data_IF_065092376213
#
_entry.id   IF_065092376213
#
_cell.length_a   1.000
_cell.length_b   1.000
_cell.length_c   1.000
_cell.angle_alpha   90.00
_cell.angle_beta   90.00
_cell.angle_gamma   90.00
#
_symmetry.space_group_name_H-M   'P 1'
#
loop_
_entity.id
_entity.type
_entity.pdbx_description
1 polymer ?
#
# COMPACT_ATOMS: atom_id res chain seq x y z
N UNK A 1 23.81 -46.81 5.59
CA UNK A 1 22.95 -46.28 4.65
C UNK A 1 21.98 -45.04 5.38
N UNK A 2 22.05 -44.45 4.22
CA UNK A 2 20.39 -42.60 5.30
C UNK A 2 19.73 -43.77 5.12
N UNK A 3 18.65 -43.29 5.98
CA UNK A 3 17.75 -43.62 6.32
C UNK A 3 16.40 -42.96 5.62
N UNK A 4 15.42 -43.47 4.86
CA UNK A 4 14.23 -43.29 3.94
C UNK A 4 14.14 -41.72 4.40
N UNK A 5 13.69 -41.47 6.01
CA UNK A 5 13.50 -40.45 6.80
C UNK A 5 14.56 -38.90 6.41
N UNK A 6 15.66 -39.27 6.43
CA UNK A 6 16.99 -38.78 6.44
C UNK A 6 16.87 -38.31 4.72
N UNK A 7 16.72 -39.14 3.72
CA UNK A 7 16.21 -39.21 2.07
C UNK A 7 15.39 -38.02 1.68
N UNK A 8 14.10 -38.44 2.77
CA UNK A 8 13.20 -37.34 2.43
C UNK A 8 12.96 -35.78 2.52
N UNK A 9 13.95 -35.83 4.18
CA UNK A 9 14.55 -34.70 4.44
C UNK A 9 15.13 -33.73 3.49
N UNK A 10 16.51 -34.54 3.12
CA UNK A 10 17.44 -34.01 1.78
C UNK A 10 16.81 -33.85 0.75
N UNK A 11 15.32 -34.40 0.39
CA UNK A 11 15.04 -33.71 -0.91
C UNK A 11 14.31 -32.57 -0.68
N UNK A 12 13.42 -32.85 0.43
CA UNK A 12 12.54 -31.82 0.47
C UNK A 12 13.58 -30.03 0.99
N UNK A 13 14.42 -30.28 1.50
CA UNK A 13 15.70 -29.05 1.35
C UNK A 13 16.16 -29.01 -0.05
N UNK A 14 16.46 -29.66 -1.00
CA UNK A 14 16.46 -29.74 -2.52
C UNK A 14 15.68 -28.95 -3.12
N UNK A 15 14.46 -29.20 -2.84
CA UNK A 15 13.30 -28.92 -3.39
C UNK A 15 12.77 -27.32 -3.17
N UNK A 16 14.05 -27.10 -2.15
CA UNK A 16 13.12 -25.54 -1.69
C UNK A 16 12.13 -25.60 -0.65
N UNK A 17 11.67 -26.75 -0.21
CA UNK A 17 10.52 -26.79 1.04
C UNK A 17 10.60 -26.89 2.29
N UNK A 18 11.45 -25.73 2.61
CA UNK A 18 12.41 -25.61 3.57
C UNK A 18 11.01 -25.57 5.10
N UNK A 19 9.92 -25.18 4.74
CA UNK A 19 9.17 -25.02 6.31
C UNK A 19 8.63 -26.60 6.17
N UNK A 20 8.18 -27.05 5.24
CA UNK A 20 7.69 -28.51 5.13
C UNK A 20 8.44 -29.28 5.61
N UNK A 21 10.31 -29.45 5.11
CA UNK A 21 11.53 -29.99 5.86
C UNK A 21 11.19 -29.81 7.59
N UNK A 22 10.83 -28.67 8.14
CA UNK A 22 11.44 -28.04 9.53
C UNK A 22 10.03 -28.60 10.63
N UNK A 23 9.18 -28.54 9.74
CA UNK A 23 7.89 -29.15 10.04
C UNK A 23 7.16 -30.70 10.33
N UNK A 24 8.18 -31.33 9.65
CA UNK A 24 8.22 -32.98 8.85
C UNK A 24 7.80 -33.58 10.29
N UNK A 25 8.61 -33.57 11.30
CA UNK A 25 8.17 -34.90 12.69
C UNK A 25 7.23 -34.51 13.39
N UNK A 26 6.39 -32.99 13.43
CA UNK A 26 5.42 -32.35 13.84
C UNK A 26 4.36 -33.16 13.11
N UNK A 27 4.38 -33.44 11.98
CA UNK A 27 3.13 -33.71 10.62
C UNK A 27 3.22 -34.94 10.89
N UNK A 28 4.22 -35.60 10.96
CA UNK A 28 4.08 -37.28 10.93
C UNK A 28 3.47 -37.61 12.40
N UNK A 29 4.00 -36.87 13.77
CA UNK A 29 3.35 -37.55 14.94
C UNK A 29 2.03 -36.98 15.06
N UNK A 30 1.02 -35.83 14.16
CA UNK A 30 0.03 -35.50 13.91
C UNK A 30 -0.60 -36.82 13.66
N UNK A 31 -0.14 -37.11 12.47
CA UNK A 31 -0.61 -38.07 11.37
C UNK A 31 -1.16 -39.61 12.45
N UNK A 32 0.09 -40.04 12.71
CA UNK A 32 0.09 -40.61 13.41
C UNK A 32 -1.22 -40.75 14.91
N UNK A 33 -0.83 -39.76 15.51
CA UNK A 33 -2.24 -39.73 16.86
C UNK A 33 -3.28 -39.53 16.35
N UNK A 34 -4.17 -39.11 15.30
CA UNK A 34 -5.05 -38.86 14.91
C UNK A 34 -5.34 -40.13 13.80
N UNK A 35 -4.93 -40.97 13.62
CA UNK A 35 -4.89 -42.20 12.55
C UNK A 35 -5.48 -41.60 11.21
N UNK A 36 -5.24 -40.69 10.42
CA UNK A 36 -5.12 -39.77 8.84
C UNK A 36 -4.09 -40.63 8.16
N UNK A 37 -5.20 -40.46 6.89
CA UNK A 37 -4.32 -41.25 5.38
C UNK A 37 -3.38 -39.93 5.17
N UNK A 38 -2.66 -40.90 4.21
CA UNK A 38 -1.19 -40.45 3.66
C UNK A 38 -1.71 -39.05 2.94
N UNK A 39 -2.46 -38.82 2.11
CA UNK A 39 -3.06 -37.86 1.49
C UNK A 39 -3.22 -36.33 2.63
N UNK A 40 -3.98 -36.68 3.13
CA UNK A 40 -4.15 -35.88 4.60
C UNK A 40 -2.80 -35.45 4.92
N UNK A 41 -2.21 -36.21 5.55
CA UNK A 41 -0.74 -35.54 5.87
C UNK A 41 0.37 -35.30 4.76
N UNK A 42 0.07 -35.13 3.49
CA UNK A 42 0.47 -34.65 2.29
C UNK A 42 0.18 -33.28 2.10
N UNK A 43 -1.08 -32.90 2.85
CA UNK A 43 -2.00 -31.80 2.61
C UNK A 43 -1.86 -30.89 3.45
N UNK A 44 -1.51 -31.38 4.67
CA UNK A 44 -1.04 -30.83 5.68
C UNK A 44 0.55 -30.24 5.53
N UNK A 45 1.55 -31.17 5.30
CA UNK A 45 2.60 -30.96 4.98
C UNK A 45 2.67 -29.49 3.84
N UNK A 46 1.95 -29.75 2.60
CA UNK A 46 2.28 -28.95 1.87
C UNK A 46 1.78 -27.15 1.91
N UNK A 47 0.43 -27.25 2.94
CA UNK A 47 -0.22 -26.14 3.11
C UNK A 47 0.54 -25.54 4.41
N UNK A 48 1.35 -26.06 5.32
CA UNK A 48 2.59 -25.04 6.23
C UNK A 48 3.43 -24.60 5.07
N UNK A 49 4.08 -25.46 3.72
CA UNK A 49 4.45 -24.75 3.38
C UNK A 49 4.16 -22.86 2.18
N UNK A 50 3.08 -23.91 2.16
CA UNK A 50 2.22 -22.60 0.94
C UNK A 50 2.05 -21.45 1.59
N UNK A 51 1.83 -21.92 2.60
CA UNK A 51 1.61 -20.36 4.12
C UNK A 51 2.48 -19.71 4.65
N UNK A 52 3.97 -20.55 5.27
CA UNK A 52 5.23 -20.21 4.82
C UNK A 52 5.73 -18.73 3.82
N UNK A 53 5.71 -19.21 2.33
CA UNK A 53 5.57 -18.78 1.39
C UNK A 53 4.69 -17.64 1.03
N UNK A 54 3.37 -17.79 0.67
CA UNK A 54 2.66 -16.83 1.34
C UNK A 54 3.34 -15.94 2.17
N UNK A 55 3.22 -15.82 3.53
CA UNK A 55 3.94 -15.09 4.49
C UNK A 55 5.17 -13.97 4.03
N UNK A 56 5.98 -14.89 3.65
CA UNK A 56 7.41 -14.22 3.18
C UNK A 56 7.28 -13.44 1.49
N UNK A 57 6.23 -13.94 0.98
CA UNK A 57 5.53 -13.10 -0.49
C UNK A 57 5.03 -12.02 -0.24
N UNK A 58 4.60 -11.85 1.38
CA UNK A 58 4.16 -10.55 1.92
C UNK A 58 4.69 -9.63 2.22
N UNK A 59 5.78 -10.25 3.08
CA UNK A 59 6.82 -9.43 3.59
C UNK A 59 7.77 -8.95 2.54
N UNK A 60 8.04 -9.97 2.09
CA UNK A 60 9.01 -9.09 0.85
C UNK A 60 8.18 -7.58 0.06
N UNK A 61 6.80 -8.05 -0.04
CA UNK A 61 6.19 -6.88 -1.12
C UNK A 61 5.77 -5.80 -0.04
N UNK A 62 5.68 -5.90 1.10
CA UNK A 62 5.44 -4.72 2.00
C UNK A 62 6.98 -3.99 2.21
N UNK A 63 7.96 -4.37 2.25
CA UNK A 63 9.39 -4.31 2.44
C UNK A 63 9.56 -3.36 1.09
N UNK A 64 9.18 -3.85 0.06
CA UNK A 64 9.45 -2.91 -1.73
C UNK A 64 8.49 -2.03 -1.35
N UNK A 65 7.32 -1.89 -0.86
CA UNK A 65 6.66 -0.74 -1.29
C UNK A 65 6.53 0.33 -0.21
N UNK A 66 7.97 0.13 0.13
CA UNK A 66 8.29 1.34 1.16
C UNK A 66 7.49 1.94 1.94
N UNK A 67 6.47 1.39 2.54
CA UNK A 67 5.40 1.68 3.44
C UNK A 67 6.20 2.28 4.73
N UNK A 68 5.45 3.93 5.29
CA UNK A 68 5.96 4.34 6.67
C UNK A 68 5.83 3.38 7.88
N UNK A 69 5.02 2.60 7.72
CA UNK A 69 4.57 2.05 8.51
C UNK A 69 3.71 0.61 7.89
N UNK A 70 3.45 -0.32 9.06
CA UNK A 70 2.48 -1.99 9.29
C UNK A 70 0.94 -1.47 10.11
N UNK A 71 0.12 -0.55 9.44
CA UNK A 71 -1.21 -0.71 10.07
C UNK A 71 -2.43 -1.45 9.38
N UNK A 72 -3.28 -1.89 9.38
CA UNK A 72 -4.07 -2.29 8.65
C UNK A 72 -5.74 -1.60 8.93
N UNK A 73 -6.77 -1.53 7.87
CA UNK A 73 -8.10 -1.34 8.07
C UNK A 73 -8.53 -1.46 9.80
N UNK A 74 -8.49 -2.15 9.95
CA UNK A 74 -8.62 -2.88 11.49
C UNK A 74 -8.31 -2.43 12.63
N UNK A 75 -6.97 -1.78 11.93
CA UNK A 75 -6.15 -0.73 13.43
C UNK A 75 -6.72 0.31 12.83
N UNK A 76 -7.49 1.18 12.47
CA UNK A 76 -8.20 2.36 12.25
C UNK A 76 -9.34 2.42 12.97
N UNK A 77 -9.37 3.51 14.20
CA UNK A 77 -10.10 3.88 14.64
C UNK A 77 -11.30 4.65 14.11
N UNK A 78 -12.45 4.11 13.44
CA UNK A 78 -13.64 4.90 13.34
C UNK A 78 -14.49 5.30 13.75
N UNK A 79 -14.10 5.38 15.08
CA UNK A 79 -15.61 5.69 16.65
C UNK A 79 -14.63 7.88 16.54
N UNK A 80 -13.49 7.12 16.75
CA UNK A 80 -12.72 8.71 16.50
C UNK A 80 -12.66 9.44 15.42
N UNK A 81 -13.22 8.79 14.62
CA UNK A 81 -13.15 9.65 13.07
C UNK A 81 -14.63 9.20 12.36
N UNK A 82 -15.41 9.76 12.94
CA UNK A 82 -16.78 9.62 12.62
C UNK A 82 -17.93 9.87 11.96
N UNK A 83 -16.30 11.36 10.63
CA UNK A 83 -16.68 11.65 9.36
C UNK A 83 -16.57 10.19 7.99
N UNK A 84 -15.56 9.33 8.55
CA UNK A 84 -14.96 8.08 7.83
C UNK A 84 -16.41 7.17 7.69
N UNK A 85 -16.84 6.80 6.37
CA UNK A 85 -17.38 5.89 5.67
C UNK A 85 -16.58 4.54 5.89
N UNK A 86 -16.81 4.05 7.15
CA UNK A 86 -16.10 2.62 7.14
C UNK A 86 -16.71 1.74 6.27
N UNK A 87 -17.94 1.59 5.63
CA UNK A 87 -18.14 0.86 4.34
C UNK A 87 -17.44 0.80 3.07
N UNK A 88 -17.22 2.34 3.12
CA UNK A 88 -16.82 2.73 1.81
C UNK A 88 -15.19 2.11 2.02
N UNK A 89 -14.59 2.61 3.01
CA UNK A 89 -12.98 2.10 3.38
C UNK A 89 -13.04 0.48 3.20
N UNK A 90 -14.05 -0.15 3.59
CA UNK A 90 -14.04 -1.53 3.42
C UNK A 90 -14.57 -2.00 2.20
N UNK A 91 -14.67 -1.51 1.23
CA UNK A 91 -15.24 -1.18 -0.45
C UNK A 91 -13.44 -1.12 -0.79
N UNK A 92 -13.01 -0.49 -0.92
CA UNK A 92 -11.75 0.17 -1.06
C UNK A 92 -11.13 -1.28 -0.91
N UNK A 93 -10.54 -1.79 0.49
CA UNK A 93 -9.93 -3.04 1.13
C UNK A 93 -10.60 -3.88 -0.13
N UNK A 94 -11.30 -4.06 -0.94
CA UNK A 94 -11.24 -5.21 -1.51
C UNK A 94 -10.72 -5.14 -3.11
N UNK A 95 -10.45 -3.71 -3.47
CA UNK A 95 -9.35 -3.50 -4.43
C UNK A 95 -10.42 -3.56 -5.49
N UNK A 96 -11.65 -3.46 -5.81
CA UNK A 96 -12.24 -3.70 -7.04
C UNK A 96 -11.50 -1.90 -8.21
N UNK A 97 -11.30 -0.84 -7.26
CA UNK A 97 -10.92 0.76 -8.17
C UNK A 97 -9.79 0.00 -8.25
N UNK A 98 -9.03 -0.94 -8.31
CA UNK A 98 -7.62 -1.29 -9.24
C UNK A 98 -7.96 -1.60 -10.66
N UNK A 99 -8.92 -2.60 -10.42
CA UNK A 99 -9.81 -3.32 -11.88
C UNK A 99 -9.99 -2.44 -12.57
N UNK A 100 -10.89 -1.45 -11.83
CA UNK A 100 -11.56 -0.27 -12.96
C UNK A 100 -10.25 1.17 -13.11
N UNK A 101 -9.37 1.18 -12.77
CA UNK A 101 -8.81 2.14 -13.01
C UNK A 101 -8.88 3.78 -12.38
N UNK A 102 -9.79 3.44 -11.44
CA UNK A 102 -10.12 4.28 -10.54
C UNK A 102 -9.14 4.10 -9.67
N UNK A 103 -8.83 5.97 -9.03
CA UNK A 103 -8.18 6.91 -8.06
C UNK A 103 -8.84 6.85 -7.04
N UNK A 104 -7.75 6.95 -5.82
CA UNK A 104 -8.66 7.62 -4.66
C UNK A 104 -7.81 8.67 -3.87
N UNK A 105 -8.90 9.41 -3.60
CA UNK A 105 -7.86 11.24 -2.81
C UNK A 105 -8.33 11.53 -1.35
N UNK A 106 -7.50 10.87 -0.37
CA UNK A 106 -7.85 11.35 1.34
C UNK A 106 -7.51 12.86 1.32
N UNK A 107 -8.86 13.84 1.01
CA UNK A 107 -8.80 15.12 1.62
C UNK A 107 -8.91 15.52 2.74
N UNK A 108 -8.02 16.26 3.85
CA UNK A 108 -8.52 16.54 5.11
C UNK A 108 -7.30 17.25 6.26
N UNK A 109 -7.51 17.82 7.02
CA UNK A 109 -6.30 18.78 7.81
C UNK A 109 -5.04 17.21 8.30
N UNK A 110 -4.32 18.10 8.88
CA UNK A 110 -3.10 16.90 9.15
C UNK A 110 -3.59 15.91 10.77
N UNK A 111 -3.08 14.84 10.72
CA UNK A 111 -3.19 13.71 12.04
C UNK A 111 -4.39 13.19 11.80
N UNK A 112 -5.72 13.37 10.83
CA UNK A 112 -6.54 12.93 10.99
C UNK A 112 -6.90 10.94 10.65
N UNK A 113 -5.33 10.87 9.77
CA UNK A 113 -5.17 9.57 9.30
C UNK A 113 -5.33 8.71 8.22
N UNK A 114 -5.51 10.28 7.25
CA UNK A 114 -5.37 9.77 5.78
C UNK A 114 -4.01 9.32 4.72
N UNK A 115 -2.62 9.05 5.44
CA UNK A 115 -1.53 8.44 5.60
C UNK A 115 -2.31 6.52 5.87
N UNK A 116 -2.53 6.66 7.14
CA UNK A 116 -2.71 5.73 7.69
C UNK A 116 -4.15 4.31 6.85
N UNK A 117 -5.32 5.27 5.97
CA UNK A 117 -5.96 4.86 5.41
C UNK A 117 -5.41 4.43 4.17
N UNK A 118 -4.37 5.11 2.95
CA UNK A 118 -3.98 5.08 2.30
C UNK A 118 -3.00 4.06 2.70
N UNK A 119 -2.09 3.94 3.50
CA UNK A 119 -0.89 2.65 3.62
C UNK A 119 -1.90 1.25 3.99
N UNK A 120 -2.68 1.43 4.95
CA UNK A 120 -4.01 0.30 4.97
C UNK A 120 -4.40 -0.38 3.81
N UNK A 121 -4.92 0.12 2.40
CA UNK A 121 -5.53 -0.36 1.59
C UNK A 121 -4.06 -0.61 0.09
N UNK A 122 -3.38 -0.37 0.68
CA UNK A 122 -1.82 -0.92 0.07
C UNK A 122 -1.59 -1.61 0.45
N UNK A 123 -1.33 -2.04 1.85
CA UNK A 123 -0.77 -3.47 2.35
C UNK A 123 -2.01 -4.35 2.10
N UNK A 124 -3.11 -4.07 1.76
CA UNK A 124 -4.10 -4.88 1.53
C UNK A 124 -3.94 -5.39 -0.06
N UNK A 125 -3.66 -4.44 -1.33
CA UNK A 125 -3.00 -4.31 -2.14
C UNK A 125 -1.99 -5.22 -2.53
N UNK A 126 -1.03 -5.16 -1.60
CA UNK A 126 0.37 -6.12 -1.58
C UNK A 126 0.02 -7.43 -0.98
N UNK A 127 -1.24 -7.87 -0.21
CA UNK A 127 -1.56 -8.96 -0.15
C UNK A 127 -2.06 -9.37 -1.09
N UNK A 128 -2.86 -8.80 -1.94
CA UNK A 128 -3.07 -10.04 -3.10
C UNK A 128 -1.84 -9.79 -4.29
N UNK A 129 -1.46 -9.34 -3.71
CA UNK A 129 0.17 -9.49 -4.76
C UNK A 129 0.28 -8.65 -6.00
N UNK A 130 -0.68 -7.50 -5.95
CA UNK A 130 -0.51 -5.98 -6.66
C UNK A 130 0.71 -5.67 -6.26
N UNK A 131 1.59 -5.33 -7.70
CA UNK A 131 2.80 -4.47 -7.48
C UNK A 131 2.63 -3.00 -7.05
N UNK A 132 2.66 -2.48 -5.73
CA UNK A 132 2.23 -1.56 -5.25
C UNK A 132 3.99 -0.48 -4.76
N UNK A 133 3.73 0.91 -4.91
CA UNK A 133 4.60 1.59 -3.88
C UNK A 133 4.21 2.95 -3.48
N UNK A 134 5.12 3.24 -2.03
CA UNK A 134 4.49 3.87 -1.20
C UNK A 134 5.71 5.14 -1.50
N UNK A 135 5.10 6.66 -1.83
CA UNK A 135 5.94 7.66 -1.48
C UNK A 135 5.48 8.83 -1.56
N UNK A 136 6.51 9.82 -0.39
CA UNK A 136 5.83 11.46 -0.32
C UNK A 136 6.05 11.76 -1.51
N UNK A 137 5.20 13.23 -2.06
CA UNK A 137 4.81 14.16 -2.61
C UNK A 137 6.53 14.50 -2.95
N UNK A 138 7.08 15.12 -2.23
CA UNK A 138 8.26 15.80 -2.56
C UNK A 138 9.22 14.81 -2.70
N UNK A 139 9.82 13.61 -2.06
CA UNK A 139 10.55 12.04 -2.57
C UNK A 139 10.12 12.01 -4.09
N UNK A 140 8.98 12.45 -4.24
CA UNK A 140 8.71 12.04 -5.95
C UNK A 140 8.60 12.81 -6.68
N UNK A 141 9.25 14.26 -6.44
CA UNK A 141 9.59 15.23 -7.15
C UNK A 141 11.05 15.09 -6.92
N UNK A 142 11.70 15.31 -5.82
CA UNK A 142 13.27 15.23 -5.98
C UNK A 142 13.73 14.08 -6.64
N UNK A 143 13.29 13.05 -7.15
CA UNK A 143 13.66 11.54 -7.41
C UNK A 143 13.05 11.76 -9.38
N UNK A 144 12.36 12.58 -9.51
CA UNK A 144 12.30 13.01 -10.93
C UNK A 144 13.11 13.73 -11.35
N UNK A 145 12.88 15.21 -10.70
CA UNK A 145 14.28 16.20 -11.03
C UNK A 145 15.81 15.74 -11.33
N UNK A 146 16.14 14.43 -10.41
CA UNK A 146 17.25 14.12 -9.95
C UNK A 146 17.46 13.25 -12.04
N UNK A 147 16.63 12.47 -12.08
CA UNK A 147 16.75 11.39 -13.58
C UNK A 147 16.36 12.44 -14.47
N UNK A 148 15.51 13.43 -14.33
CA UNK A 148 15.76 14.54 -15.60
C UNK A 148 17.16 15.45 -15.41
N UNK A 149 18.10 15.65 -14.75
CA UNK A 149 19.37 16.16 -14.52
C UNK A 149 20.50 14.72 -15.18
N UNK A 150 20.07 14.02 -14.74
CA UNK A 150 20.90 12.59 -15.32
C UNK A 150 20.33 12.19 -16.70
N UNK A 151 19.36 12.49 -17.52
CA UNK A 151 18.87 12.25 -18.25
C UNK A 151 17.83 10.81 -18.90
N UNK A 152 17.76 10.75 -17.54
CA UNK A 152 16.99 9.21 -17.08
C UNK A 152 15.54 9.41 -17.30
N UNK A 153 14.52 10.39 -17.10
CA UNK A 153 13.75 10.54 -16.45
C UNK A 153 12.27 10.05 -17.08
N UNK A 154 12.82 9.06 -18.29
CA UNK A 154 11.73 8.16 -18.87
C UNK A 154 12.08 6.69 -18.35
N UNK A 155 12.99 6.69 -17.89
CA UNK A 155 13.44 5.28 -17.12
C UNK A 155 12.77 5.57 -15.69
N UNK A 156 12.59 6.83 -15.10
CA UNK A 156 12.14 6.92 -13.23
C UNK A 156 10.66 7.17 -13.79
N UNK A 157 9.65 7.48 -14.99
CA UNK A 157 8.86 7.50 -15.04
C UNK A 157 7.90 6.39 -15.38
N UNK A 158 8.84 5.55 -16.00
CA UNK A 158 8.34 3.95 -16.16
C UNK A 158 8.43 3.15 -15.22
N UNK A 159 9.51 3.65 -14.08
CA UNK A 159 9.70 2.27 -12.82
C UNK A 159 8.31 3.21 -12.07
N UNK A 160 7.71 4.59 -12.26
CA UNK A 160 6.31 4.50 -11.02
C UNK A 160 5.49 3.58 -11.64
N UNK A 161 5.56 4.34 -13.24
CA UNK A 161 4.23 3.35 -14.01
C UNK A 161 4.17 1.76 -14.00
N UNK A 162 5.23 1.07 -13.54
CA UNK A 162 5.10 -0.47 -13.40
C UNK A 162 4.40 -0.88 -12.31
N UNK A 163 3.79 0.17 -11.43
CA UNK A 163 3.20 -0.56 -10.25
C UNK A 163 1.60 0.14 -10.60
N UNK A 164 0.62 -0.90 -10.34
CA UNK A 164 -0.54 -1.20 -10.33
C UNK A 164 -1.05 -0.06 -9.39
N UNK A 165 -0.93 0.07 -7.97
CA UNK A 165 -1.55 1.09 -7.49
C UNK A 165 0.02 2.11 -6.65
N UNK A 166 0.24 3.41 -6.94
CA UNK A 166 1.04 4.09 -6.60
C UNK A 166 -0.25 5.02 -5.19
N UNK A 167 1.00 5.39 -4.27
CA UNK A 167 0.50 6.49 -3.31
C UNK A 167 1.08 7.36 -3.37
N UNK A 168 0.45 8.86 -3.11
CA UNK A 168 1.20 9.64 -3.73
C UNK A 168 0.64 10.33 -2.02
N UNK A 169 1.80 10.16 -1.03
CA UNK A 169 1.62 10.71 0.18
C UNK A 169 1.98 12.14 0.68
N UNK A 170 0.83 13.25 1.48
CA UNK A 170 1.53 14.63 1.96
C UNK A 170 1.59 15.91 0.46
N UNK A 171 0.62 15.41 -0.60
CA UNK A 171 0.48 16.65 -1.90
C UNK A 171 0.32 18.11 -1.57
N UNK A 172 0.67 18.83 -1.52
CA UNK A 172 0.81 20.52 -0.88
C UNK A 172 1.12 20.57 0.01
N UNK A 173 1.85 19.74 0.78
CA UNK A 173 2.89 20.33 1.60
C UNK A 173 3.73 21.28 1.73
N UNK A 174 4.27 20.89 0.34
CA UNK A 174 5.24 21.97 0.13
C UNK A 174 5.29 22.49 -1.52
N UNK A 175 5.32 23.71 -1.66
CA UNK A 175 5.06 24.22 -3.23
C UNK A 175 6.02 23.21 -4.36
N UNK A 176 5.34 23.06 -4.90
CA UNK A 176 6.10 22.78 -6.43
C UNK A 176 6.31 23.53 -7.46
N UNK A 177 7.48 23.75 -7.73
CA UNK A 177 8.13 24.46 -9.08
C UNK A 177 7.35 24.35 -9.98
N UNK A 178 6.98 25.18 -11.41
CA UNK A 178 6.60 24.87 -12.69
C UNK A 178 7.13 24.15 -13.29
N UNK A 179 8.84 24.06 -13.30
CA UNK A 179 9.42 23.08 -14.46
C UNK A 179 9.11 21.58 -13.76
N UNK A 180 8.69 21.82 -12.15
CA UNK A 180 8.57 19.98 -10.83
C UNK A 180 7.28 19.83 -11.82
N UNK A 181 6.16 20.72 -11.46
CA UNK A 181 5.10 20.97 -11.80
C UNK A 181 4.78 19.45 -13.14
N UNK A 182 5.55 20.30 -13.79
CA UNK A 182 5.87 19.65 -15.87
C UNK A 182 5.90 18.30 -15.73
N UNK A 183 7.03 17.55 -14.87
CA UNK A 183 7.26 16.29 -14.18
C UNK A 183 6.33 15.53 -13.38
N UNK A 184 5.90 15.80 -12.55
CA UNK A 184 4.77 15.79 -11.43
C UNK A 184 4.22 15.44 -13.04
N UNK A 185 3.07 16.24 -13.84
CA UNK A 185 2.16 16.58 -14.62
C UNK A 185 2.09 14.55 -15.71
N UNK A 186 3.57 14.91 -16.36
CA UNK A 186 3.86 13.81 -16.77
C UNK A 186 4.14 12.21 -16.42
N UNK A 187 3.68 12.33 -15.04
CA UNK A 187 3.56 11.04 -14.76
C UNK A 187 2.52 10.78 -14.32
N UNK A 188 1.41 11.84 -13.84
CA UNK A 188 0.06 11.62 -13.71
C UNK A 188 -0.97 10.89 -15.21
N UNK A 189 -0.35 11.97 -15.99
CA UNK A 189 -0.61 11.58 -17.71
C UNK A 189 -0.26 10.03 -18.30
N UNK A 190 0.64 9.32 -17.37
CA UNK A 190 1.50 7.80 -17.79
C UNK A 190 0.53 6.84 -17.19
N UNK A 191 -0.09 7.79 -15.95
CA UNK A 191 -0.99 6.79 -15.01
C UNK A 191 -2.62 6.73 -15.25
N UNK A 192 -2.53 7.53 -15.81
CA UNK A 192 -4.37 8.30 -16.38
C UNK A 192 -5.04 7.31 -17.23
N UNK A 193 -6.08 6.49 -16.77
CA UNK A 193 -7.10 5.30 -17.32
C UNK A 193 -6.26 4.41 -17.30
N UNK A 194 -4.86 4.25 -16.96
CA UNK A 194 -4.17 2.79 -17.39
C UNK A 194 -3.90 2.52 -15.70
N UNK A 195 -3.39 2.94 -14.22
CA UNK A 195 -3.15 2.48 -13.32
C UNK A 195 -4.10 3.65 -11.86
N UNK A 196 -4.13 3.04 -10.87
CA UNK A 196 -4.89 3.67 -10.13
C UNK A 196 -3.79 4.15 -8.96
N UNK A 197 -4.16 5.32 -8.43
CA UNK A 197 -3.24 6.24 -7.72
C UNK A 197 -4.36 6.60 -6.48
N UNK A 198 -3.50 6.69 -5.50
CA UNK A 198 -4.08 6.80 -3.72
C UNK A 198 -3.27 8.53 -3.61
N UNK A 199 -4.04 9.43 -3.40
CA UNK A 199 -3.53 10.53 -3.00
C UNK A 199 -4.20 10.98 -1.80
N UNK A 200 -2.85 11.66 -0.47
CA UNK A 200 -3.41 12.12 0.43
C UNK A 200 -3.03 13.86 0.56
N UNK A 201 -3.79 14.71 1.00
CA UNK A 201 -3.86 16.13 0.82
C UNK A 201 -4.35 16.61 1.88
N UNK A 202 -4.50 18.33 2.02
CA UNK A 202 -4.80 18.95 3.28
C UNK A 202 -5.29 20.22 2.85
N UNK A 203 -5.15 20.09 1.07
CA UNK A 203 -5.53 21.40 0.79
C UNK A 203 -6.30 21.19 -0.09
N UNK A 204 -7.42 21.81 -0.59
CA UNK A 204 -8.89 21.52 -1.37
C UNK A 204 -7.97 21.94 -2.95
N UNK A 205 -8.95 21.30 -3.26
CA UNK A 205 -8.36 21.15 -5.29
C UNK A 205 -8.99 22.68 -5.59
N UNK A 206 -9.61 23.18 -5.56
CA UNK A 206 -9.33 24.78 -5.75
C UNK A 206 -8.07 26.00 -5.54
N UNK A 207 -7.41 24.90 -4.57
CA UNK A 207 -5.78 25.60 -4.13
C UNK A 207 -4.24 25.20 -4.82
N UNK A 208 -5.33 23.78 -5.88
CA UNK A 208 -3.81 23.55 -6.06
C UNK A 208 -3.18 24.35 -7.25
N UNK A 209 -3.97 25.92 -7.78
CA UNK A 209 -2.95 26.59 -8.43
C UNK A 209 -1.23 27.24 -7.84
N UNK A 210 -1.72 27.17 -6.47
CA UNK A 210 -0.49 27.80 -5.72
C UNK A 210 0.08 26.79 -5.10
N UNK A 211 -0.09 25.48 -5.37
CA UNK A 211 0.99 24.40 -4.95
C UNK A 211 1.96 24.13 -6.34
N UNK A 212 1.03 24.11 -7.57
CA UNK A 212 1.69 23.99 -8.90
C UNK A 212 2.41 25.11 -9.31
N UNK A 213 2.33 26.08 -9.14
CA UNK A 213 2.78 27.60 -9.52
C UNK A 213 2.63 27.67 -11.39
N UNK A 214 1.39 26.70 -11.81
CA UNK A 214 0.95 27.25 -13.17
C UNK A 214 -0.22 26.53 -13.37
N UNK A 215 -1.65 27.67 -13.02
CA UNK A 215 -2.90 27.14 -13.17
C UNK A 215 -2.96 26.32 -14.35
N UNK A 216 -2.59 26.43 -15.45
CA UNK A 216 -3.02 25.78 -16.51
C UNK A 216 -2.79 24.21 -16.40
N UNK A 217 -1.39 23.45 -15.72
CA UNK A 217 -0.79 22.42 -14.88
C UNK A 217 -1.44 22.15 -13.90
N UNK A 218 -2.04 23.27 -13.35
CA UNK A 218 -2.25 22.42 -11.74
C UNK A 218 -4.29 21.99 -12.47
N UNK A 219 -4.70 22.74 -13.40
CA UNK A 219 -5.84 21.79 -13.83
C UNK A 219 -6.05 20.73 -14.69
N UNK A 220 -4.53 20.52 -15.75
CA UNK A 220 -4.80 19.56 -16.52
C UNK A 220 -4.57 18.25 -14.78
N UNK A 221 -3.92 18.75 -14.08
CA UNK A 221 -3.80 17.39 -13.11
C UNK A 221 -4.50 17.28 -12.48
N UNK A 222 -5.23 18.23 -12.13
CA UNK A 222 -6.85 18.17 -11.37
C UNK A 222 -7.83 17.23 -11.77
N UNK A 223 -7.53 17.61 -13.73
CA UNK A 223 -8.74 16.89 -14.33
C UNK A 223 -8.42 15.55 -14.59
N UNK A 224 -7.55 15.45 -14.40
CA UNK A 224 -6.60 13.76 -14.64
C UNK A 224 -6.85 12.88 -13.19
N UNK A 225 -6.53 13.54 -12.37
CA UNK A 225 -6.59 12.49 -10.74
C UNK A 225 -8.14 12.10 -10.53
N UNK A 226 -9.18 13.68 -10.93
CA UNK A 226 -10.15 13.43 -10.49
C UNK A 226 -11.13 12.95 -11.09
N UNK A 227 -10.89 12.84 -12.56
CA UNK A 227 -12.05 11.91 -13.40
C UNK A 227 -12.80 10.73 -13.15
N UNK A 228 -11.78 10.31 -13.10
CA UNK A 228 -12.09 9.05 -12.14
C UNK A 228 -11.59 8.51 -10.73
N UNK A 229 -12.39 9.32 -9.79
CA UNK A 229 -11.51 9.33 -8.65
C UNK A 229 -12.57 9.39 -7.01
N UNK A 230 -12.46 8.63 -6.44
CA UNK A 230 -13.45 8.46 -5.11
C UNK A 230 -12.97 9.55 -3.97
N UNK A 231 -13.07 10.57 -3.81
CA UNK A 231 -13.29 11.57 -2.72
C UNK A 231 -13.26 10.89 -1.66
N UNK A 232 -12.38 11.30 -0.61
CA UNK A 232 -12.70 10.94 0.54
C UNK A 232 -12.51 12.16 1.78
N UNK A 233 -13.34 13.24 1.85
CA UNK A 233 -13.41 14.16 2.95
C UNK A 233 -13.29 13.72 4.56
N UNK A 234 -12.44 13.63 5.50
CA UNK A 234 -11.71 13.34 6.25
C UNK A 234 -11.98 14.65 7.44
N UNK A 235 -13.01 14.99 8.16
CA UNK A 235 -12.88 16.09 8.99
C UNK A 235 -13.20 15.51 10.67
N UNK A 236 -12.21 16.09 11.14
CA UNK A 236 -12.00 15.62 12.53
C UNK A 236 -10.91 16.75 13.40
N UNK A 237 -10.60 15.67 14.87
CA UNK A 237 -9.69 16.40 15.19
C UNK A 237 -8.85 15.32 15.02
N UNK A 238 -7.08 15.19 15.14
CA UNK A 238 -5.89 15.17 15.16
C UNK A 238 -5.72 13.67 15.74
N UNK A 239 -5.77 12.62 15.40
CA UNK A 239 -5.76 11.38 16.13
C UNK A 239 -4.54 11.60 16.75
N UNK A 240 -2.97 12.18 16.10
CA UNK A 240 -2.02 12.47 17.17
C UNK A 240 -1.86 13.25 18.28
N UNK A 241 -3.04 13.95 18.60
CA UNK A 241 -3.45 15.11 19.80
C UNK A 241 -4.41 14.22 20.66
N UNK A 242 -4.58 12.81 20.26
CA UNK A 242 -5.79 12.12 20.98
C UNK A 242 -5.10 12.36 22.48
N UNK A 243 -4.21 11.66 23.09
CA UNK A 243 -4.02 10.89 24.57
C UNK A 243 -3.95 13.00 24.93
N UNK A 244 -3.37 13.74 24.31
CA UNK A 244 -3.84 15.52 25.24
C UNK A 244 -5.11 15.89 25.35
N UNK A 245 -6.15 15.55 24.37
CA UNK A 245 -7.81 15.97 24.01
C UNK A 245 -8.38 14.94 25.17
N UNK A 246 -8.00 14.01 25.83
CA UNK A 246 -8.31 13.31 26.62
C UNK A 246 -8.26 13.73 28.11
N UNK A 247 -6.87 14.06 28.38
CA UNK A 247 -6.33 14.61 29.77
C UNK A 247 -6.89 16.09 29.96
N UNK A 248 -7.30 17.02 29.20
CA UNK A 248 -8.29 18.13 28.99
C UNK A 248 -9.58 18.16 29.53
N UNK A 249 -9.85 17.18 28.31
CA UNK A 249 -11.63 16.45 29.06
C UNK A 249 -11.78 16.07 30.16
N UNK A 250 -10.97 15.55 31.10
CA UNK A 250 -10.59 15.46 32.46
C UNK A 250 -10.42 15.73 33.56
N UNK A 251 -9.87 17.19 33.00
CA UNK A 251 -9.81 17.96 33.96
C UNK A 251 -10.57 19.37 34.15
N UNK A 252 -11.30 19.68 33.60
CA UNK A 252 -12.75 20.61 33.40
C UNK A 252 -13.68 19.89 33.69
#
# INVERSE_FOLDING_TARGET
MISTYQRLKDNLEYLKLKKASESLDEVIDFITANELSFTEGLLRLTDVEMDHRKTNLIKAMVKVGAFPFIKEIKDFDFDFQPSVNKAQILEFESLGFIDKKENIVFLGPSGVGKTHLATAIDIASAKKRNATYFIKCHDLIMQLKKAKLENRLDDRLKHFNKYKLLIIDELGYLPIDKEDSKLFFQLIDRRYENKSTIITTNINFGEWDDIFGDPVIANAIVDRILHHAKVVTINGKSYRLKDHLIKKENND
#
